data_IF_674368882828
#
_entry.id   IF_674368882828
#
_cell.length_a   1.000
_cell.length_b   1.000
_cell.length_c   1.000
_cell.angle_alpha   90.00
_cell.angle_beta   90.00
_cell.angle_gamma   90.00
#
_symmetry.space_group_name_H-M   'P 1'
#
loop_
_entity.id
_entity.type
_entity.pdbx_description
1 polymer ?
#
# COMPACT_ATOMS: atom_id res chain seq x y z
N UNK A 1 -19.81 -2.92 -20.30
CA UNK A 1 -20.08 -2.17 -18.23
C UNK A 1 -19.43 -3.51 -17.54
N UNK A 2 -18.05 -3.12 -16.99
CA UNK A 2 -17.41 -3.87 -16.21
C UNK A 2 -18.20 -3.59 -14.87
N UNK A 3 -19.07 -4.86 -14.28
CA UNK A 3 -19.65 -4.67 -13.17
C UNK A 3 -18.53 -5.97 -12.41
N UNK A 4 -18.02 -5.66 -11.48
CA UNK A 4 -16.42 -6.38 -10.49
C UNK A 4 -16.64 -5.76 -9.06
N UNK A 5 -18.01 -5.87 -8.90
CA UNK A 5 -18.10 -5.46 -7.10
C UNK A 5 -16.87 -5.85 -6.50
N UNK A 6 -15.68 -5.38 -5.92
CA UNK A 6 -14.65 -5.83 -5.06
C UNK A 6 -15.34 -5.00 -3.57
N UNK A 7 -16.33 -5.81 -3.20
CA UNK A 7 -16.62 -5.79 -1.85
C UNK A 7 -15.33 -6.53 -0.67
N UNK A 8 -14.35 -5.95 -0.51
CA UNK A 8 -13.57 -5.90 0.40
C UNK A 8 -14.21 -5.53 1.69
N UNK A 9 -14.63 -6.02 2.74
CA UNK A 9 -15.30 -5.43 4.15
C UNK A 9 -14.47 -4.65 4.33
N UNK A 10 -14.91 -3.18 3.96
CA UNK A 10 -13.93 -1.82 4.28
C UNK A 10 -14.40 -1.55 5.97
N UNK A 11 -13.74 -2.20 6.98
CA UNK A 11 -14.04 -1.59 8.52
C UNK A 11 -13.23 -0.88 8.12
N UNK A 12 -13.86 0.95 7.94
CA UNK A 12 -13.51 1.92 8.20
C UNK A 12 -11.78 1.68 7.77
N UNK A 13 -10.98 2.42 6.78
CA UNK A 13 -10.30 2.83 6.01
C UNK A 13 -9.45 3.93 7.31
N UNK A 14 -8.88 3.58 7.76
CA UNK A 14 -7.95 3.91 9.19
C UNK A 14 -6.95 5.26 8.73
N UNK A 15 -7.08 6.07 8.38
CA UNK A 15 -6.25 6.95 8.06
C UNK A 15 -5.94 6.98 6.76
N UNK A 16 -5.62 8.20 6.16
CA UNK A 16 -4.96 8.76 4.94
C UNK A 16 -4.21 7.78 4.42
N UNK A 17 -3.05 7.13 5.21
CA UNK A 17 -1.84 6.59 4.89
C UNK A 17 -2.19 5.19 4.73
N UNK A 18 -3.09 4.44 5.27
CA UNK A 18 -3.67 3.13 5.56
C UNK A 18 -4.27 2.97 3.81
N UNK A 19 -5.22 3.63 3.30
CA UNK A 19 -5.47 4.01 1.51
C UNK A 19 -4.14 3.74 1.04
N UNK A 20 -3.03 4.90 1.59
CA UNK A 20 -2.32 4.76 0.50
C UNK A 20 -1.31 3.53 0.16
N UNK A 21 -1.36 2.57 1.57
CA UNK A 21 -0.90 1.70 1.90
C UNK A 21 -1.26 0.51 0.66
N UNK A 22 -2.33 0.29 0.84
CA UNK A 22 -3.11 -0.51 0.46
C UNK A 22 -3.50 -0.34 -1.02
N UNK A 23 -3.47 0.39 -1.75
CA UNK A 23 -3.63 1.50 -3.20
C UNK A 23 -2.14 1.16 -4.10
N UNK A 24 -1.22 1.62 -3.19
CA UNK A 24 0.11 1.04 -3.93
C UNK A 24 0.40 0.03 -3.60
N UNK A 25 -0.04 -0.50 -2.48
CA UNK A 25 0.41 -2.18 -2.52
C UNK A 25 -0.14 -3.05 -3.48
N UNK A 26 -1.55 -2.84 -4.21
CA UNK A 26 -2.21 -3.45 -4.98
C UNK A 26 -1.37 -3.44 -6.54
N UNK A 27 -1.03 -2.02 -6.27
CA UNK A 27 -0.33 -1.64 -7.79
C UNK A 27 1.11 -2.50 -7.69
N UNK A 28 1.84 -2.50 -6.65
CA UNK A 28 2.63 -3.26 -6.66
C UNK A 28 3.36 -4.46 -7.07
N UNK A 29 2.14 -5.10 -6.19
CA UNK A 29 1.59 -6.89 -6.31
C UNK A 29 1.62 -7.03 -7.90
N UNK A 30 0.61 -5.92 -8.57
CA UNK A 30 0.11 -5.94 -9.66
C UNK A 30 0.87 -6.03 -11.07
N UNK A 31 2.22 -5.47 -10.55
CA UNK A 31 3.28 -5.08 -11.49
C UNK A 31 4.14 -6.76 -11.24
N UNK A 32 3.92 -7.35 -10.60
CA UNK A 32 4.84 -8.96 -9.83
C UNK A 32 3.81 -10.03 -10.31
N UNK A 33 2.85 -9.68 -11.40
CA UNK A 33 1.62 -10.54 -11.73
C UNK A 33 1.37 -11.07 -10.84
N UNK A 34 0.65 -10.26 -9.39
CA UNK A 34 0.00 -10.98 -8.26
C UNK A 34 -1.18 -10.12 -8.07
N UNK A 35 -1.71 -10.22 -6.57
CA UNK A 35 -2.56 -9.44 -5.99
C UNK A 35 -2.19 -9.13 -4.81
N UNK A 36 -2.63 -8.46 -4.38
CA UNK A 36 -2.57 -7.74 -2.85
C UNK A 36 -2.99 -8.97 -1.44
N UNK A 37 -2.38 -9.48 -0.92
CA UNK A 37 -2.79 -10.32 0.03
C UNK A 37 -3.00 -9.26 1.41
N UNK A 38 -2.02 -8.66 2.13
CA UNK A 38 -1.86 -7.77 3.53
C UNK A 38 -1.27 -6.78 3.39
N UNK A 39 -1.06 -5.70 4.62
CA UNK A 39 0.31 -5.62 5.06
C UNK A 39 0.54 -5.52 6.06
N UNK A 40 1.83 -5.61 6.47
CA UNK A 40 2.15 -6.12 7.78
C UNK A 40 2.87 -4.78 8.10
N UNK A 41 2.07 -4.18 9.66
CA UNK A 41 2.77 -3.02 10.05
C UNK A 41 3.39 -2.89 11.02
N UNK A 42 3.85 -4.20 11.50
CA UNK A 42 4.87 -4.66 12.53
C UNK A 42 6.53 -4.85 11.59
N UNK A 43 6.46 -5.35 10.50
CA UNK A 43 7.64 -5.29 9.49
C UNK A 43 7.23 -4.43 8.40
N UNK A 44 6.00 -3.22 8.47
CA UNK A 44 6.42 -2.41 7.39
C UNK A 44 5.96 -3.24 6.09
N UNK A 45 5.97 -4.06 5.58
CA UNK A 45 5.91 -4.83 4.01
C UNK A 45 4.49 -4.76 3.64
N UNK A 46 4.44 -4.96 2.71
CA UNK A 46 2.91 -5.74 2.11
C UNK A 46 3.48 -7.06 1.49
N UNK A 47 2.54 -7.75 1.62
CA UNK A 47 2.83 -9.10 1.01
C UNK A 47 1.55 -9.42 -0.15
N UNK A 48 2.03 -9.98 -0.85
CA UNK A 48 1.37 -10.04 -2.21
C UNK A 48 0.99 -11.72 -2.24
N UNK A 49 -0.10 -12.19 -2.97
CA UNK A 49 -0.68 -13.26 -2.55
C UNK A 49 -0.27 -14.57 -3.19
N UNK A 50 1.50 -14.66 -4.04
CA UNK A 50 2.52 -15.00 -4.38
C UNK A 50 3.16 -15.55 -3.37
N UNK A 51 3.16 -14.59 -1.80
CA UNK A 51 4.40 -14.77 -1.05
C UNK A 51 5.24 -14.00 -0.81
N UNK A 52 5.40 -13.18 -2.44
CA UNK A 52 6.41 -11.76 -2.58
C UNK A 52 6.14 -10.94 -1.89
N UNK A 53 6.92 -10.00 -0.75
CA UNK A 53 7.34 -9.20 -0.01
C UNK A 53 7.39 -7.58 -0.79
N UNK A 54 6.89 -6.40 -0.82
CA UNK A 54 6.88 -4.91 -1.09
C UNK A 54 7.01 -4.20 0.19
N UNK A 55 8.17 -3.91 0.35
CA UNK A 55 8.60 -2.34 1.67
C UNK A 55 7.70 -1.39 1.13
N UNK A 56 7.58 -0.78 2.07
CA UNK A 56 6.87 0.23 2.04
C UNK A 56 7.96 1.34 1.49
N UNK A 57 8.05 2.68 1.31
CA UNK A 57 8.87 3.73 0.99
C UNK A 57 10.05 4.14 2.46
N UNK A 58 11.31 4.20 2.05
CA UNK A 58 11.94 4.69 3.39
C UNK A 58 11.35 5.84 4.18
N UNK A 59 11.24 6.37 5.24
CA UNK A 59 10.95 7.28 6.23
C UNK A 59 9.53 7.20 5.83
N UNK A 60 8.32 6.01 5.93
CA UNK A 60 7.06 6.26 6.05
C UNK A 60 7.17 5.54 7.68
N UNK A 61 8.67 4.40 7.56
CA UNK A 61 8.19 3.84 8.56
C UNK A 61 9.69 4.28 9.50
N UNK A 62 9.72 4.08 10.83
CA UNK A 62 10.58 3.63 12.16
C UNK A 62 10.38 2.97 12.70
N UNK A 63 11.50 2.27 13.65
CA UNK A 63 11.46 0.62 14.30
C UNK A 63 10.32 -0.69 13.43
N UNK A 64 10.03 -0.23 12.21
CA UNK A 64 9.32 -1.44 11.53
C UNK A 64 7.88 -1.22 12.14
N UNK A 65 7.58 0.17 12.36
CA UNK A 65 6.49 0.55 12.45
C UNK A 65 5.55 1.84 11.62
N UNK A 66 4.91 1.90 11.02
CA UNK A 66 4.15 3.47 10.10
C UNK A 66 4.32 4.46 11.12
N UNK A 67 5.35 5.32 10.93
CA UNK A 67 5.51 6.58 11.87
C UNK A 67 3.82 7.07 11.11
N UNK A 68 3.50 7.63 12.82
CA UNK A 68 2.12 8.66 12.54
C UNK A 68 2.05 9.14 11.35
N UNK A 69 0.88 8.89 10.55
CA UNK A 69 0.02 9.46 10.05
C UNK A 69 -0.41 10.58 9.52
N UNK A 70 -0.18 11.81 11.15
CA UNK A 70 -0.43 12.83 11.01
C UNK A 70 1.13 13.62 10.42
N UNK A 71 2.05 12.82 10.40
CA UNK A 71 3.32 13.38 9.55
C UNK A 71 2.73 13.82 8.32
N UNK A 72 2.83 15.10 7.50
CA UNK A 72 2.52 15.77 5.91
C UNK A 72 3.74 14.67 5.19
N UNK A 73 4.98 14.72 5.95
CA UNK A 73 5.95 14.00 5.71
C UNK A 73 5.81 12.49 4.60
N UNK A 74 5.42 11.75 6.07
CA UNK A 74 4.80 10.47 5.60
C UNK A 74 3.65 10.25 4.80
N UNK A 75 2.58 11.06 4.79
CA UNK A 75 1.87 11.30 3.44
C UNK A 75 2.22 11.55 2.26
N UNK A 76 2.87 12.40 1.89
CA UNK A 76 3.83 12.67 0.78
C UNK A 76 4.50 11.91 0.56
N UNK A 77 5.22 11.05 0.92
CA UNK A 77 6.10 10.07 0.65
C UNK A 77 5.27 8.47 0.35
N UNK A 78 3.83 8.35 0.99
CA UNK A 78 3.11 7.09 0.34
C UNK A 78 1.97 7.88 -0.78
N UNK A 79 2.27 9.03 -1.28
CA UNK A 79 1.45 9.32 -2.33
C UNK A 79 2.18 9.13 -3.37
N UNK A 80 3.40 9.82 -2.74
CA UNK A 80 4.91 9.40 -4.31
C UNK A 80 5.03 8.22 -4.57
N UNK A 81 5.27 7.37 -3.73
CA UNK A 81 5.04 6.14 -3.74
C UNK A 81 4.10 5.55 -4.52
N UNK A 82 2.63 5.79 -4.64
CA UNK A 82 1.92 5.54 -5.39
C UNK A 82 1.29 5.82 -6.65
N UNK A 83 2.00 7.10 -6.85
CA UNK A 83 2.30 7.69 -8.76
C UNK A 83 3.62 6.50 -9.36
N UNK A 84 4.24 6.71 -8.40
CA UNK A 84 5.60 6.11 -8.74
C UNK A 84 5.17 4.70 -9.84
N UNK A 85 3.99 3.51 -8.84
CA UNK A 85 3.86 2.52 -9.09
C UNK A 85 2.58 2.86 -10.45
N UNK A 86 2.17 3.27 -10.26
CA UNK A 86 1.09 3.65 -11.46
C UNK A 86 1.72 4.20 -12.54
N UNK A 87 3.03 5.15 -12.63
CA UNK A 87 2.97 5.14 -13.70
C UNK A 87 4.05 4.50 -14.66
N UNK A 88 4.30 3.23 -14.03
CA UNK A 88 5.04 2.29 -14.38
C UNK A 88 3.95 1.23 -14.83
N UNK A 89 3.26 0.92 -14.60
CA UNK A 89 1.80 0.40 -14.81
C UNK A 89 1.16 0.52 -16.14
N UNK A 90 1.30 1.85 -16.66
CA UNK A 90 0.97 2.22 -18.30
C UNK A 90 2.17 2.00 -19.39
#
# INVERSE_FOLDING_TARGET
FLSGEFSATFDEVSNECEGSIVNGGELACEKQHSHFSRYDSNACTVTCGDGSEVNLPEGVCSNDQVKECTSEEVKRRLRNWVSKMWKTST
#
